data_IF_251986472403
#
_entry.id   IF_251986472403
#
_cell.length_a   1.000
_cell.length_b   1.000
_cell.length_c   1.000
_cell.angle_alpha   90.00
_cell.angle_beta   90.00
_cell.angle_gamma   90.00
#
_symmetry.space_group_name_H-M   'P 1'
#
loop_
_entity.id
_entity.type
_entity.pdbx_description
1 polymer ?
#
# COMPACT_ATOMS: atom_id res chain seq x y z
N UNK A 1 9.58 -23.62 11.49
CA UNK A 1 9.85 -23.15 9.70
C UNK A 1 9.86 -21.41 9.76
N UNK A 2 11.66 -21.27 9.39
CA UNK A 2 11.90 -20.05 9.63
C UNK A 2 11.13 -19.01 8.63
N UNK A 3 10.44 -17.96 9.11
CA UNK A 3 9.71 -17.16 8.24
C UNK A 3 10.60 -16.31 7.61
N UNK A 4 10.66 -15.49 6.86
CA UNK A 4 11.11 -14.20 6.55
C UNK A 4 10.82 -13.29 7.78
N UNK A 5 11.73 -12.34 7.98
CA UNK A 5 11.59 -10.97 8.67
C UNK A 5 10.83 -9.94 8.08
N UNK A 6 10.12 -9.22 8.74
CA UNK A 6 9.80 -8.05 7.63
C UNK A 6 11.04 -7.15 7.13
N UNK A 7 10.40 -6.72 6.09
CA UNK A 7 11.92 -5.49 5.99
C UNK A 7 10.92 -4.11 5.83
N UNK A 8 11.39 -3.15 6.80
CA UNK A 8 11.13 -1.91 6.84
C UNK A 8 11.73 -0.86 5.35
N UNK A 9 11.19 -0.19 4.93
CA UNK A 9 12.09 0.60 3.48
C UNK A 9 11.92 2.02 4.07
N UNK A 10 12.08 3.40 4.11
CA UNK A 10 12.26 4.31 4.54
C UNK A 10 12.80 5.31 3.30
N UNK A 11 12.42 6.01 3.20
CA UNK A 11 12.85 7.02 1.86
C UNK A 11 12.26 8.87 2.15
N UNK A 12 13.09 9.64 2.93
CA UNK A 12 12.34 10.88 2.94
C UNK A 12 11.21 10.72 4.24
N UNK A 13 10.28 11.29 4.12
CA UNK A 13 9.20 11.51 4.95
C UNK A 13 8.27 10.45 4.88
N UNK A 14 8.62 9.05 3.17
CA UNK A 14 7.96 7.59 3.14
C UNK A 14 8.64 6.42 4.48
N UNK A 15 7.67 5.76 4.89
CA UNK A 15 7.83 4.67 5.37
C UNK A 15 6.95 3.54 4.93
N UNK A 16 7.39 2.46 4.44
CA UNK A 16 6.90 0.94 4.11
C UNK A 16 7.55 -0.65 5.00
N UNK A 17 6.57 -0.96 5.01
CA UNK A 17 6.89 -2.36 5.58
C UNK A 17 5.91 -3.54 4.86
N UNK A 18 6.96 -4.23 4.38
CA UNK A 18 7.02 -5.57 3.50
C UNK A 18 7.05 -6.46 4.31
N UNK A 19 5.89 -7.72 4.42
CA UNK A 19 5.55 -8.46 5.26
C UNK A 19 5.10 -9.50 4.54
N UNK A 20 5.16 -10.57 5.37
CA UNK A 20 4.64 -12.16 5.18
C UNK A 20 2.75 -12.39 4.97
N UNK A 21 2.14 -13.06 3.91
CA UNK A 21 1.11 -13.44 3.97
C UNK A 21 1.03 -13.85 5.72
N UNK A 22 -0.34 -13.38 6.52
CA UNK A 22 -0.27 -13.91 7.93
C UNK A 22 -1.76 -14.91 7.09
N UNK A 23 -1.99 -15.67 8.41
CA UNK A 23 -2.80 -16.77 8.32
C UNK A 23 -3.73 -16.46 9.35
N UNK A 24 -5.21 -17.07 9.54
CA UNK A 24 -6.28 -16.82 10.15
C UNK A 24 -5.85 -17.27 11.35
N UNK A 25 -5.35 -17.82 11.82
CA UNK A 25 -4.46 -18.11 13.10
C UNK A 25 -3.70 -17.35 14.17
N UNK A 26 -2.55 -16.64 12.98
CA UNK A 26 -1.29 -15.11 13.01
C UNK A 26 -1.78 -14.44 12.82
N UNK A 27 -2.94 -14.07 12.65
CA UNK A 27 -3.77 -12.47 12.12
C UNK A 27 -3.45 -11.81 13.64
N UNK A 28 -3.73 -12.03 14.68
CA UNK A 28 -3.65 -11.08 16.09
C UNK A 28 -2.23 -10.78 15.74
N UNK A 29 -1.24 -11.48 15.98
CA UNK A 29 0.04 -11.20 16.19
C UNK A 29 0.69 -10.41 14.99
N UNK A 30 0.25 -10.73 13.67
CA UNK A 30 0.56 -10.09 12.56
C UNK A 30 0.10 -8.57 12.68
N UNK A 31 -1.10 -8.60 13.27
CA UNK A 31 -1.70 -7.06 13.92
C UNK A 31 -1.13 -6.11 14.58
N UNK A 32 -0.48 -6.78 15.81
CA UNK A 32 0.22 -6.76 16.67
C UNK A 32 1.80 -5.85 16.05
N UNK A 33 2.47 -6.90 15.00
CA UNK A 33 3.17 -6.61 14.53
C UNK A 33 3.15 -5.12 13.60
N UNK A 34 2.22 -5.29 12.60
CA UNK A 34 1.93 -4.00 11.86
C UNK A 34 1.85 -2.70 12.61
N UNK A 35 1.43 -2.80 13.86
CA UNK A 35 1.14 -1.43 15.27
C UNK A 35 2.41 -1.03 15.91
N UNK A 36 3.58 -2.12 15.82
CA UNK A 36 4.35 -2.01 16.60
C UNK A 36 5.51 -0.92 15.32
N UNK A 37 5.19 -1.22 14.21
CA UNK A 37 6.07 -0.51 12.99
C UNK A 37 5.22 0.90 12.84
N UNK A 38 4.17 1.23 13.31
CA UNK A 38 3.41 2.47 13.25
C UNK A 38 2.43 2.31 11.85
N UNK A 39 1.95 0.96 11.31
CA UNK A 39 0.97 0.83 9.86
C UNK A 39 0.09 1.57 9.98
N UNK A 40 -0.39 2.66 9.43
CA UNK A 40 -1.98 2.75 9.28
C UNK A 40 -2.60 2.19 8.14
N UNK A 41 -1.91 1.93 7.46
CA UNK A 41 -2.48 1.05 5.97
C UNK A 41 -1.20 -0.29 5.37
N UNK A 42 -2.71 -1.27 5.60
CA UNK A 42 -1.98 -2.34 4.48
C UNK A 42 -2.24 -3.11 3.35
N UNK A 43 -1.39 -3.07 2.33
CA UNK A 43 -2.06 -3.25 0.70
C UNK A 43 -1.85 -4.78 0.64
N UNK A 44 -2.96 -5.62 0.31
CA UNK A 44 -2.64 -7.20 -0.74
C UNK A 44 -2.56 -6.78 -1.73
N UNK A 45 -1.62 -7.28 -2.47
CA UNK A 45 -1.41 -7.10 -3.74
C UNK A 45 -1.80 -8.35 -4.84
N UNK A 46 -2.19 -9.56 -3.71
CA UNK A 46 -2.36 -11.12 -3.91
C UNK A 46 -3.44 -11.20 -3.91
N UNK A 47 -4.36 -12.47 -4.01
CA UNK A 47 -5.47 -12.54 -3.91
C UNK A 47 -5.64 -12.78 -2.00
N UNK A 48 -7.47 -12.29 -1.46
CA UNK A 48 -7.55 -11.93 -0.22
C UNK A 48 -7.09 -13.56 0.28
N UNK A 49 -6.70 -14.09 1.50
CA UNK A 49 -6.24 -15.51 1.65
C UNK A 49 -6.89 -15.07 3.52
N UNK A 50 -7.38 -14.29 3.89
CA UNK A 50 -8.08 -13.97 5.14
C UNK A 50 -9.04 -12.80 5.48
N UNK A 51 -9.65 -13.02 6.78
CA UNK A 51 -11.01 -11.83 6.81
C UNK A 51 -10.01 -10.40 6.80
N UNK A 52 -10.10 -9.07 6.54
CA UNK A 52 -9.87 -8.02 7.08
C UNK A 52 -10.48 -7.32 8.29
N UNK A 53 -11.51 -7.64 8.34
CA UNK A 53 -12.15 -7.34 9.53
C UNK A 53 -11.17 -7.68 11.04
N UNK A 54 -10.79 -8.19 11.10
CA UNK A 54 -10.25 -7.71 12.82
C UNK A 54 -8.92 -6.86 12.25
N UNK A 55 -7.79 -6.41 11.07
CA UNK A 55 -6.93 -5.88 11.35
C UNK A 55 -7.72 -4.39 10.82
N UNK A 56 -8.72 -4.26 10.66
CA UNK A 56 -9.58 -2.60 10.21
C UNK A 56 -9.86 -2.27 11.68
N UNK A 57 -11.00 -3.42 12.40
CA UNK A 57 -11.08 -2.72 13.90
C UNK A 57 -10.02 -2.83 14.66
N UNK A 58 -8.58 -2.74 14.46
CA UNK A 58 -7.74 -2.02 14.98
C UNK A 58 -7.35 -1.34 14.37
N UNK A 59 -7.74 -0.42 13.84
CA UNK A 59 -7.46 1.17 12.86
C UNK A 59 -6.50 0.89 11.77
N UNK A 60 -6.13 -0.44 11.26
CA UNK A 60 -5.03 -0.25 9.79
C UNK A 60 -6.08 -0.69 9.20
N UNK A 61 -6.29 0.47 8.45
CA UNK A 61 -6.91 0.43 6.62
C UNK A 61 -6.44 -0.94 6.09
N UNK A 62 -7.67 -1.41 5.30
CA UNK A 62 -6.72 -2.80 4.68
C UNK A 62 -7.64 -2.36 2.98
N UNK A 63 -6.45 -2.44 2.03
CA UNK A 63 -6.72 -2.36 0.49
C UNK A 63 -6.27 -3.44 -0.34
N UNK A 64 -7.20 -3.65 -1.39
CA UNK A 64 -7.46 -4.77 -1.82
C UNK A 64 -6.69 -4.65 -3.43
N UNK A 65 -5.56 -4.75 -4.34
CA UNK A 65 -5.33 -4.26 -5.60
C UNK A 65 -4.54 -5.62 -5.97
N UNK A 66 -5.01 -6.65 -6.23
CA UNK A 66 -4.66 -7.77 -6.92
C UNK A 66 -4.14 -7.43 -8.00
N UNK A 67 -3.01 -8.52 -8.42
CA UNK A 67 -2.58 -8.44 -9.64
C UNK A 67 -2.11 -9.76 -10.14
N UNK A 68 -2.06 -10.12 -11.02
CA UNK A 68 -1.00 -10.93 -12.07
C UNK A 68 0.28 -11.24 -11.25
N UNK A 69 0.83 -12.63 -10.86
CA UNK A 69 2.20 -12.75 -10.00
C UNK A 69 2.92 -13.12 -11.57
N UNK A 70 4.31 -12.06 -11.70
CA UNK A 70 4.97 -12.08 -12.64
C UNK A 70 4.40 -11.26 -13.70
N UNK A 71 3.35 -10.72 -13.67
CA UNK A 71 3.09 -9.75 -14.54
C UNK A 71 3.80 -8.19 -13.98
N UNK A 72 3.44 -7.02 -14.81
CA UNK A 72 4.02 -5.61 -14.55
C UNK A 72 2.05 -5.18 -13.90
N UNK A 73 2.45 -4.59 -12.79
CA UNK A 73 1.32 -4.53 -11.82
C UNK A 73 0.46 -3.01 -13.05
N UNK A 74 -0.83 -3.00 -13.53
CA UNK A 74 -1.56 -2.43 -14.25
C UNK A 74 -1.48 -0.70 -14.08
N UNK A 75 -1.63 0.14 -14.69
CA UNK A 75 -1.23 1.90 -14.71
C UNK A 75 -1.89 2.48 -14.10
N UNK A 76 -3.23 1.44 -13.45
CA UNK A 76 -4.46 2.15 -12.49
C UNK A 76 -3.50 1.90 -11.43
N UNK A 77 -3.33 0.73 -11.36
CA UNK A 77 -2.92 0.08 -9.46
C UNK A 77 -1.51 1.15 -9.27
N UNK A 78 -0.58 1.13 -10.19
CA UNK A 78 0.29 2.14 -9.50
C UNK A 78 -0.32 3.58 -9.83
N UNK A 79 -1.43 4.05 -10.24
CA UNK A 79 -1.79 5.60 -10.07
C UNK A 79 -2.31 6.06 -8.75
N UNK A 80 -3.11 4.74 -8.56
CA UNK A 80 -3.74 4.59 -7.12
C UNK A 80 -2.81 4.01 -5.95
N UNK A 81 -1.74 3.43 -6.24
CA UNK A 81 -0.48 3.48 -5.14
C UNK A 81 -0.26 5.16 -4.74
N UNK A 82 0.50 5.62 -6.03
CA UNK A 82 0.93 6.73 -6.12
C UNK A 82 0.42 8.15 -5.19
N UNK A 83 -1.23 7.60 -5.60
CA UNK A 83 -2.46 8.92 -5.17
C UNK A 83 -2.53 8.23 -3.09
N UNK A 84 -2.60 7.03 -2.90
CA UNK A 84 -2.55 6.77 -1.85
C UNK A 84 -1.14 7.45 -0.96
N UNK A 85 -0.23 6.94 -1.36
CA UNK A 85 1.50 7.87 -0.90
C UNK A 85 1.02 8.62 -0.60
N UNK A 86 0.36 10.35 -1.74
CA UNK A 86 0.67 11.40 -1.30
C UNK A 86 -0.45 11.62 -0.92
N UNK A 87 -1.72 11.18 -0.31
CA UNK A 87 -2.31 11.61 0.64
C UNK A 87 -2.31 11.11 1.98
N UNK A 88 -1.73 10.05 1.85
CA UNK A 88 -1.41 9.10 3.68
C UNK A 88 -0.28 10.10 3.86
N UNK A 89 1.29 9.67 3.42
CA UNK A 89 2.24 10.88 4.04
C UNK A 89 1.86 12.36 4.09
N UNK A 90 1.46 12.60 3.86
CA UNK A 90 0.56 14.51 3.94
C UNK A 90 0.03 14.02 4.64
N UNK A 91 -1.07 13.39 4.90
CA UNK A 91 -2.18 13.57 6.41
C UNK A 91 -1.31 13.20 7.65
N UNK A 92 -0.83 12.25 7.78
CA UNK A 92 -0.15 11.72 8.69
C UNK A 92 1.19 11.38 8.52
N UNK A 93 2.12 12.59 9.09
CA UNK A 93 3.38 12.77 9.05
C UNK A 93 4.06 11.10 9.84
N UNK A 94 5.09 10.71 9.04
CA UNK A 94 5.59 9.67 9.94
C UNK A 94 4.61 8.06 10.20
N UNK A 95 3.80 8.13 9.38
CA UNK A 95 2.97 6.90 9.08
C UNK A 95 3.64 5.93 8.59
N UNK A 96 3.17 4.54 8.37
CA UNK A 96 3.97 3.38 7.57
C UNK A 96 2.94 2.71 7.18
N UNK A 97 3.05 2.48 5.28
CA UNK A 97 2.30 1.80 4.35
C UNK A 97 2.59 0.21 4.80
N UNK A 98 2.06 -0.40 5.03
CA UNK A 98 2.33 -2.20 4.57
C UNK A 98 1.85 -2.73 3.39
N UNK A 99 2.76 -3.49 2.49
CA UNK A 99 2.54 -4.46 1.72
C UNK A 99 2.70 -5.96 1.81
N UNK A 100 2.17 -6.70 1.46
CA UNK A 100 2.28 -8.11 1.37
C UNK A 100 1.57 -8.74 0.04
N UNK A 101 2.17 -9.86 -0.36
CA UNK A 101 2.00 -10.88 -1.25
C UNK A 101 2.47 -12.12 -0.55
N UNK A 102 1.15 -13.26 -1.41
CA UNK A 102 0.97 -14.51 -0.74
C UNK A 102 2.66 -15.55 -0.85
N UNK A 103 2.95 -15.49 -1.97
CA UNK A 103 4.19 -15.76 -2.78
C UNK A 103 5.63 -15.33 -1.73
N UNK A 104 5.53 -14.21 -1.11
CA UNK A 104 6.50 -13.60 -0.34
C UNK A 104 6.92 -12.82 -1.92
N UNK A 105 7.41 -11.58 -1.40
CA UNK A 105 8.01 -10.36 -2.25
C UNK A 105 9.39 -10.57 -2.72
N UNK A 106 9.45 -11.74 -3.30
CA UNK A 106 10.69 -12.12 -3.71
C UNK A 106 10.59 -13.59 -5.00
N UNK A 107 10.62 -13.87 -6.16
CA UNK A 107 10.91 -14.87 -6.55
C UNK A 107 11.55 -14.25 -8.38
N UNK A 108 11.96 -13.61 -8.59
CA UNK A 108 13.39 -13.44 -9.51
C UNK A 108 13.60 -11.71 -10.11
N UNK A 109 13.09 -10.52 -9.17
CA UNK A 109 13.93 -9.50 -9.15
C UNK A 109 13.66 -8.34 -8.15
N UNK A 110 14.73 -8.33 -7.69
CA UNK A 110 14.86 -7.65 -6.58
C UNK A 110 14.04 -5.95 -6.06
N UNK A 111 13.11 -7.41 -4.85
CA UNK A 111 12.00 -5.94 -3.64
C UNK A 111 10.96 -5.41 -4.58
N UNK A 112 9.87 -5.79 -3.87
CA UNK A 112 8.68 -4.67 -4.15
C UNK A 112 8.59 -3.37 -4.53
N UNK A 113 9.81 -2.63 -3.86
CA UNK A 113 10.36 -1.38 -4.54
C UNK A 113 12.06 -0.90 -4.34
N UNK A 114 12.31 -1.58 -5.76
CA UNK A 114 13.44 -1.47 -6.05
C UNK A 114 14.49 0.16 -6.24
N UNK A 115 15.84 -0.09 -5.41
CA UNK A 115 15.66 1.90 -5.97
C UNK A 115 15.17 2.37 -7.51
N UNK A 116 14.98 1.88 -8.30
CA UNK A 116 14.25 2.17 -9.89
C UNK A 116 12.84 2.39 -9.26
N UNK A 117 12.36 2.09 -8.00
CA UNK A 117 11.13 2.40 -7.96
C UNK A 117 10.75 3.78 -7.00
N UNK A 118 12.02 3.54 -6.17
CA UNK A 118 12.25 5.09 -5.31
C UNK A 118 12.23 6.04 -6.05
N UNK A 119 13.48 5.76 -7.48
CA UNK A 119 13.81 6.83 -8.37
C UNK A 119 12.22 7.55 -9.26
N UNK A 120 11.66 6.08 -9.21
CA UNK A 120 9.93 6.51 -9.95
C UNK A 120 9.27 7.45 -8.84
N UNK A 121 8.79 7.25 -8.30
CA UNK A 121 8.50 8.00 -7.09
C UNK A 121 8.96 9.56 -7.01
N UNK A 122 10.57 9.96 -7.17
CA UNK A 122 11.02 10.79 -6.86
C UNK A 122 10.93 11.66 -8.51
N UNK A 123 10.61 11.04 -9.40
CA UNK A 123 10.59 11.85 -11.23
C UNK A 123 9.09 11.71 -11.52
N UNK A 124 8.27 11.20 -10.80
CA UNK A 124 6.61 11.01 -10.96
C UNK A 124 6.02 12.08 -10.87
N UNK A 125 6.04 12.85 -11.94
CA UNK A 125 4.87 13.93 -11.89
C UNK A 125 3.73 13.88 -12.37
N UNK A 126 2.25 13.69 -11.68
CA UNK A 126 1.34 13.00 -11.96
C UNK A 126 0.64 13.77 -12.94
N UNK A 127 0.14 12.97 -14.43
CA UNK A 127 0.03 13.87 -15.52
C UNK A 127 -1.27 14.30 -15.61
N UNK A 128 -2.62 13.80 -14.52
CA UNK A 128 -3.32 14.46 -13.98
C UNK A 128 -3.52 15.46 -13.13
N UNK A 129 -3.72 16.65 -13.45
CA UNK A 129 -4.30 17.96 -12.67
C UNK A 129 -5.60 17.88 -12.46
N UNK A 130 -6.49 16.64 -11.52
CA UNK A 130 -7.40 16.62 -11.15
C UNK A 130 -8.30 18.31 -11.02
N UNK A 131 -8.37 18.65 -12.32
CA UNK A 131 -9.40 19.42 -12.46
C UNK A 131 -10.91 18.97 -11.49
N UNK A 132 -10.55 19.70 -10.07
CA UNK A 132 -11.45 20.20 -9.24
C UNK A 132 -12.82 20.77 -10.29
N UNK A 133 -13.66 19.72 -10.30
CA UNK A 133 -15.15 20.39 -11.05
C UNK A 133 -15.73 20.60 -9.51
N UNK A 134 -15.30 21.96 -9.30
CA UNK A 134 -16.47 23.19 -8.52
C UNK A 134 -18.14 22.29 -8.63
N UNK A 135 -18.29 21.76 -7.90
CA UNK A 135 -19.76 21.72 -7.99
C UNK A 135 -20.04 22.92 -6.81
N UNK A 136 -20.35 23.96 -7.42
CA UNK A 136 -21.11 24.98 -6.62
C UNK A 136 -21.53 25.96 -7.84
N UNK A 137 -23.03 25.70 -7.92
CA UNK A 137 -23.92 26.88 -8.59
C UNK A 137 -23.69 27.45 -9.72
N UNK A 138 -24.49 26.91 -10.41
CA UNK A 138 -26.04 27.88 -10.93
C UNK A 138 -26.98 27.10 -11.81
N UNK A 139 -28.17 27.20 -11.42
CA UNK A 139 -29.23 26.46 -12.10
C UNK A 139 -29.87 27.39 -13.24
N UNK A 140 -30.01 27.28 -14.51
CA UNK A 140 -30.64 28.02 -15.89
C UNK A 140 -30.80 26.75 -16.92
N UNK A 141 -31.71 26.04 -17.47
CA UNK A 141 -31.71 26.07 -18.70
C UNK A 141 -32.68 26.58 -19.52
N UNK A 142 -33.05 27.50 -20.43
CA UNK A 142 -33.84 28.11 -21.05
C UNK A 142 -33.98 27.42 -22.66
#
# INVERSE_FOLDING_TARGET
MNRPAPVEISYENMRFLITHNPTNATLNKFTEELKKYGVTTLVRVCDATYDKAPVEKEGIHVLDWPFDDGAPPPNQIVDDWLNLLKTKFREEPGCCVAVHCVAGLGRKRRGAFNSKQLLYLEKYRPKMRLRFRDTNGHCCVQ
#
